data_IF_932013282066
#
_entry.id   IF_932013282066
#
_cell.length_a   1.000
_cell.length_b   1.000
_cell.length_c   1.000
_cell.angle_alpha   90.00
_cell.angle_beta   90.00
_cell.angle_gamma   90.00
#
_symmetry.space_group_name_H-M   'P 1'
#
loop_
_entity.id
_entity.type
_entity.pdbx_description
1 polymer ?
#
# COMPACT_ATOMS: atom_id res chain seq x y z
N UNK A 1 2.85 -11.55 6.59
CA UNK A 1 1.85 -10.14 6.78
C UNK A 1 1.26 -9.28 5.26
N UNK A 2 2.62 -9.37 4.29
CA UNK A 2 2.12 -9.18 2.55
C UNK A 2 0.52 -9.65 2.33
N UNK A 3 0.29 -10.90 2.65
CA UNK A 3 -0.73 -11.93 1.93
C UNK A 3 -2.26 -10.68 3.11
N UNK A 4 -2.16 -10.78 4.35
CA UNK A 4 -3.30 -10.09 4.72
C UNK A 4 -2.99 -8.93 4.50
N UNK A 5 -2.43 -8.13 4.43
CA UNK A 5 -2.13 -6.49 3.72
C UNK A 5 -3.20 -6.35 2.70
N UNK A 6 -2.98 -7.69 1.53
CA UNK A 6 -4.01 -7.52 0.36
C UNK A 6 -4.98 -7.96 0.74
N UNK A 7 -5.76 -8.45 1.38
CA UNK A 7 -7.00 -9.64 1.86
C UNK A 7 -7.27 -8.03 2.72
N UNK A 8 -6.91 -7.39 3.28
CA UNK A 8 -7.98 -5.95 4.06
C UNK A 8 -7.60 -4.77 2.67
N UNK A 9 -7.14 -4.75 2.34
CA UNK A 9 -7.22 -3.47 0.78
C UNK A 9 -8.38 -3.95 0.09
N UNK A 10 -8.16 -5.77 -0.32
CA UNK A 10 -9.89 -5.74 -0.89
C UNK A 10 -10.59 -5.84 -0.60
N UNK A 11 -10.86 -5.47 0.93
CA UNK A 11 -12.22 -6.06 1.94
C UNK A 11 -12.74 -4.53 1.97
N UNK A 12 -12.04 -3.27 1.37
CA UNK A 12 -12.61 -2.25 1.04
C UNK A 12 -13.16 -2.10 -0.30
N UNK A 13 -14.32 -1.51 -0.45
CA UNK A 13 -14.96 -1.35 -2.00
C UNK A 13 -15.24 -0.11 -2.24
N UNK A 14 -14.84 0.93 -1.95
CA UNK A 14 -14.88 2.30 -2.81
C UNK A 14 -13.42 3.78 -2.02
N UNK A 15 -12.52 2.35 -1.70
CA UNK A 15 -10.99 3.32 -1.25
C UNK A 15 -10.73 3.79 -2.30
N UNK A 16 -10.12 4.60 -2.51
CA UNK A 16 -8.99 5.77 -3.32
C UNK A 16 -7.74 5.22 -3.21
N UNK A 17 -7.44 4.70 -4.86
CA UNK A 17 -6.30 4.24 -4.84
C UNK A 17 -6.03 2.46 -5.01
N UNK A 18 -7.20 1.71 -4.51
CA UNK A 18 -7.27 0.74 -4.40
C UNK A 18 -6.40 -0.42 -4.75
N UNK A 19 -6.93 -0.33 -6.32
CA UNK A 19 -6.02 -0.88 -7.27
C UNK A 19 -4.63 -0.61 -7.53
N UNK A 20 -3.99 0.20 -7.46
CA UNK A 20 -3.16 1.07 -7.67
C UNK A 20 -2.05 0.27 -6.32
N UNK A 21 -2.62 0.94 -5.29
CA UNK A 21 -1.41 0.59 -3.94
C UNK A 21 -1.62 -1.33 -3.97
N UNK A 22 -2.82 -1.95 -4.51
CA UNK A 22 -2.58 -3.29 -4.39
C UNK A 22 -1.88 -4.11 -5.74
N UNK A 23 -1.23 -3.23 -6.46
CA UNK A 23 -0.16 -3.57 -7.09
C UNK A 23 1.19 -3.04 -6.60
N UNK A 24 1.71 -2.27 -5.74
CA UNK A 24 2.45 -2.27 -5.10
C UNK A 24 3.11 -3.19 -3.98
N UNK A 25 1.59 -4.17 -3.16
CA UNK A 25 1.78 -5.16 -2.95
C UNK A 25 2.48 -6.23 -3.36
N UNK A 26 1.50 -6.41 -4.81
CA UNK A 26 1.90 -7.64 -4.78
C UNK A 26 3.52 -7.97 -5.48
N UNK A 27 4.43 -6.55 -5.94
CA UNK A 27 5.01 -6.19 -6.07
C UNK A 27 6.35 -6.60 -5.29
N UNK A 28 5.66 -6.35 -3.87
CA UNK A 28 6.67 -6.18 -2.86
C UNK A 28 6.44 -7.96 -2.34
N UNK A 29 5.40 -8.99 -2.73
CA UNK A 29 5.37 -10.26 -2.53
C UNK A 29 6.29 -10.98 -3.54
N UNK A 30 6.12 -10.52 -4.51
CA UNK A 30 6.99 -11.25 -5.70
C UNK A 30 8.97 -10.36 -5.06
N UNK A 31 9.32 -9.67 -5.06
CA UNK A 31 10.40 -9.86 -4.57
C UNK A 31 10.96 -9.86 -3.36
N UNK A 32 9.94 -9.92 -1.75
CA UNK A 32 10.47 -10.94 -1.15
C UNK A 32 10.42 -12.25 -1.25
N UNK A 33 9.61 -12.92 -2.14
CA UNK A 33 9.80 -14.04 -2.51
C UNK A 33 11.26 -14.71 -2.85
N UNK A 34 11.53 -14.07 -4.01
CA UNK A 34 12.69 -13.93 -5.06
C UNK A 34 13.99 -13.63 -3.68
N UNK A 35 13.93 -12.59 -2.71
CA UNK A 35 14.97 -12.27 -1.95
C UNK A 35 14.83 -13.80 -1.01
N UNK A 36 13.82 -14.58 -0.20
CA UNK A 36 14.15 -15.75 -0.01
C UNK A 36 14.69 -16.39 -0.61
N UNK A 37 14.85 -16.21 -2.17
CA UNK A 37 15.23 -17.86 -2.58
C UNK A 37 17.06 -17.42 -2.76
N UNK A 38 17.25 -16.27 -2.82
CA UNK A 38 18.41 -15.67 -2.93
C UNK A 38 19.57 -15.89 -1.94
N UNK A 39 18.73 -15.65 -0.49
CA UNK A 39 19.24 -15.26 0.79
C UNK A 39 18.98 -16.82 1.66
N UNK A 40 18.12 -17.64 1.12
CA UNK A 40 18.15 -18.87 1.99
C UNK A 40 19.50 -20.26 0.88
N UNK A 41 20.09 -19.26 0.08
CA UNK A 41 20.81 -20.39 -0.42
C UNK A 41 20.18 -21.29 -1.78
N UNK A 42 19.41 -21.50 -1.69
CA UNK A 42 18.05 -22.48 -2.25
C UNK A 42 18.88 -22.39 -3.67
N UNK A 43 19.46 -21.35 -4.54
CA UNK A 43 20.25 -20.95 -5.50
C UNK A 43 21.29 -20.81 -5.09
N UNK A 44 22.49 -21.79 -5.81
CA UNK A 44 24.04 -21.43 -5.04
C UNK A 44 24.08 -20.68 -5.60
N UNK A 45 25.21 -19.78 -4.76
CA UNK A 45 26.13 -18.27 -5.80
C UNK A 45 27.04 -18.96 -6.94
N UNK A 46 27.77 -20.50 -7.02
CA UNK A 46 28.35 -20.99 -8.18
C UNK A 46 27.16 -21.29 -9.68
N UNK A 47 26.00 -21.14 -9.17
CA UNK A 47 25.36 -21.98 -10.28
C UNK A 47 25.22 -20.02 -11.36
N UNK A 48 25.11 -20.90 -12.61
CA UNK A 48 25.33 -19.79 -13.85
C UNK A 48 23.58 -19.00 -13.31
N UNK A 49 22.61 -19.78 -13.21
CA UNK A 49 21.60 -19.61 -13.08
C UNK A 49 21.38 -18.22 -12.11
N UNK A 50 22.53 -17.92 -11.20
CA UNK A 50 21.89 -17.06 -9.58
C UNK A 50 22.60 -15.62 -10.25
N UNK A 51 22.59 -15.44 -11.27
CA UNK A 51 23.25 -14.04 -11.91
C UNK A 51 22.22 -13.28 -12.55
N UNK A 52 20.91 -14.29 -13.19
CA UNK A 52 19.43 -14.07 -13.71
C UNK A 52 18.60 -13.65 -12.58
N UNK A 53 18.71 -14.61 -11.15
CA UNK A 53 17.67 -14.43 -10.32
C UNK A 53 18.25 -12.81 -9.82
N UNK A 54 19.56 -13.01 -9.44
CA UNK A 54 20.00 -11.19 -8.51
C UNK A 54 19.47 -10.28 -10.09
N UNK A 55 19.51 -10.44 -11.11
CA UNK A 55 19.47 -9.37 -11.98
C UNK A 55 17.50 -8.83 -11.88
N UNK A 56 17.04 -10.31 -11.74
CA UNK A 56 15.38 -10.03 -11.56
C UNK A 56 15.05 -9.37 -10.19
N UNK A 57 15.92 -9.92 -9.00
CA UNK A 57 15.60 -9.03 -8.10
C UNK A 57 15.86 -7.61 -8.04
N UNK A 58 17.15 -6.81 -8.61
CA UNK A 58 17.52 -5.86 -8.54
C UNK A 58 16.47 -5.19 -9.50
N UNK A 59 15.77 -5.63 -10.52
CA UNK A 59 14.64 -4.95 -11.54
C UNK A 59 13.16 -4.87 -10.30
N UNK A 60 12.91 -6.16 -9.56
CA UNK A 60 11.95 -6.05 -8.59
C UNK A 60 12.20 -4.73 -7.46
N UNK A 61 13.23 -4.61 -6.86
CA UNK A 61 13.57 -3.55 -6.21
C UNK A 61 12.91 -2.74 -6.79
N UNK A 62 13.73 -1.57 -8.09
CA UNK A 62 13.40 -0.45 -9.02
C UNK A 62 11.85 -0.73 -9.10
N UNK A 63 11.34 -1.63 -9.69
CA UNK A 63 10.06 -1.69 -9.94
C UNK A 63 9.25 -1.15 -8.73
N UNK A 64 9.57 -1.71 -7.43
CA UNK A 64 8.84 -1.76 -6.41
C UNK A 64 8.85 -0.15 -5.66
N UNK A 65 9.72 0.71 -5.93
CA UNK A 65 10.25 2.22 -5.49
C UNK A 65 9.24 2.53 -6.86
N UNK A 66 9.06 2.47 -8.18
CA UNK A 66 8.56 2.59 -9.22
C UNK A 66 7.39 3.16 -8.57
N UNK A 67 6.46 1.40 -8.60
CA UNK A 67 4.92 1.35 -8.34
C UNK A 67 4.92 2.25 -6.83
N UNK A 68 5.86 2.48 -6.42
CA UNK A 68 5.24 3.41 -5.16
C UNK A 68 5.20 5.22 -5.22
N UNK A 69 6.12 5.48 -6.27
CA UNK A 69 6.19 6.84 -6.77
C UNK A 69 4.90 7.23 -7.30
N UNK A 70 4.36 6.38 -8.31
CA UNK A 70 3.01 5.98 -9.09
C UNK A 70 2.10 6.25 -7.97
N UNK A 71 2.16 5.53 -6.88
CA UNK A 71 0.75 5.48 -6.06
C UNK A 71 0.89 6.86 -5.68
N UNK A 72 1.70 7.79 -5.47
CA UNK A 72 2.25 9.57 -4.24
C UNK A 72 1.60 10.29 -5.76
N UNK A 73 1.50 9.90 -7.22
CA UNK A 73 0.95 10.69 -7.79
C UNK A 73 -0.79 10.42 -8.13
N UNK A 74 -1.24 9.61 -7.46
CA UNK A 74 -2.88 8.32 -7.44
C UNK A 74 -3.60 9.52 -6.40
N UNK A 75 -3.12 9.77 -5.74
CA UNK A 75 -3.38 10.95 -4.00
C UNK A 75 -3.68 12.14 -5.01
N UNK A 76 -2.86 12.67 -5.89
CA UNK A 76 -3.70 14.12 -6.55
C UNK A 76 -4.69 14.21 -7.69
N UNK A 77 -5.22 12.64 -7.67
CA UNK A 77 -6.06 12.21 -8.94
C UNK A 77 -5.61 12.78 -10.16
N UNK A 78 -4.55 13.08 -10.59
CA UNK A 78 -4.28 13.74 -11.69
C UNK A 78 -4.54 12.84 -13.02
N UNK A 79 -4.94 11.50 -12.49
CA UNK A 79 -5.62 10.58 -13.42
C UNK A 79 -6.81 10.13 -12.72
N UNK A 80 -7.74 9.89 -13.27
CA UNK A 80 -8.69 9.14 -12.54
C UNK A 80 -8.58 7.57 -11.86
N UNK A 81 -8.61 7.51 -10.82
CA UNK A 81 -8.71 6.21 -10.16
C UNK A 81 -9.64 5.12 -10.39
N UNK A 82 -8.59 3.82 -10.57
CA UNK A 82 -8.95 2.22 -10.66
C UNK A 82 -9.71 2.80 -12.46
N UNK A 83 -9.76 3.65 -13.14
CA UNK A 83 -9.25 3.58 -14.47
C UNK A 83 -8.40 3.22 -14.99
N UNK A 84 -8.78 2.38 -16.70
CA UNK A 84 -8.00 1.23 -17.54
C UNK A 84 -6.89 2.21 -17.60
N UNK A 85 -7.01 3.33 -17.87
CA UNK A 85 -5.70 3.88 -18.50
C UNK A 85 -4.87 4.32 -17.01
N UNK A 86 -5.49 4.43 -15.73
CA UNK A 86 -4.36 4.41 -14.67
C UNK A 86 -3.86 2.51 -14.50
N UNK A 87 -4.46 2.14 -14.18
CA UNK A 87 -3.85 0.54 -14.38
C UNK A 87 -2.68 0.50 -15.22
N UNK A 88 -3.34 0.80 -16.57
CA UNK A 88 -2.61 0.17 -17.75
C UNK A 88 -0.76 0.88 -17.92
N UNK A 89 -1.04 2.33 -17.05
CA UNK A 89 0.10 2.90 -17.03
C UNK A 89 1.36 2.63 -15.81
N UNK A 90 0.41 1.95 -14.93
CA UNK A 90 1.12 1.61 -13.97
C UNK A 90 1.75 0.33 -14.36
N UNK A 91 0.85 -0.78 -15.14
CA UNK A 91 1.97 -1.97 -15.51
C UNK A 91 2.51 -1.67 -16.38
N UNK A 92 2.31 -1.08 -17.59
CA UNK A 92 3.49 -0.71 -18.48
C UNK A 92 4.97 -0.43 -18.49
N UNK A 93 4.81 1.22 -17.59
CA UNK A 93 5.59 1.55 -17.48
C UNK A 93 6.56 0.87 -15.58
N UNK A 94 5.61 -0.07 -15.28
CA UNK A 94 6.91 -1.20 -14.50
C UNK A 94 7.03 -2.33 -15.13
N UNK A 95 6.43 -2.97 -16.37
CA UNK A 95 7.00 -3.89 -17.11
C UNK A 95 8.65 -3.14 -17.92
N UNK A 96 8.41 -2.09 -18.24
CA UNK A 96 9.38 -1.35 -19.09
C UNK A 96 11.11 -1.46 -18.53
N UNK A 97 10.04 -0.82 -17.12
CA UNK A 97 11.41 -0.39 -16.21
C UNK A 97 12.09 -2.11 -16.00
N UNK A 98 11.15 -2.51 -15.33
CA UNK A 98 11.69 -3.73 -15.17
C UNK A 98 12.93 -4.45 -16.06
N UNK A 99 12.62 -4.96 -17.52
CA UNK A 99 12.92 -5.39 -18.47
C UNK A 99 14.57 -4.30 -18.60
N UNK A 100 14.52 -2.75 -18.66
CA UNK A 100 15.57 -2.34 -18.73
C UNK A 100 16.47 -2.29 -17.73
N UNK A 101 16.44 -2.43 -16.35
CA UNK A 101 16.93 -2.59 -15.08
C UNK A 101 17.54 -3.98 -15.42
N UNK A 102 16.74 -5.17 -15.85
CA UNK A 102 17.24 -6.39 -15.80
C UNK A 102 17.95 -6.49 -16.97
N UNK A 103 17.77 -6.00 -18.21
CA UNK A 103 19.11 -6.19 -18.90
C UNK A 103 20.55 -5.46 -18.87
N UNK A 104 20.11 -3.90 -18.09
CA UNK A 104 21.30 -3.34 -17.74
C UNK A 104 22.15 -4.50 -16.60
N UNK A 105 21.45 -4.83 -15.56
CA UNK A 105 22.35 -6.09 -14.64
C UNK A 105 23.16 -7.49 -15.11
N UNK A 106 21.88 -7.59 -16.52
CA UNK A 106 22.48 -8.64 -16.89
C UNK A 106 23.83 -8.03 -17.85
N UNK A 107 23.84 -7.38 -18.03
CA UNK A 107 25.21 -6.74 -19.46
C UNK A 107 26.21 -6.47 -18.65
N UNK A 108 25.72 -5.61 -17.32
CA UNK A 108 26.76 -5.68 -16.04
C UNK A 108 27.57 -6.94 -15.83
N UNK A 109 26.35 -8.12 -15.58
CA UNK A 109 27.31 -9.31 -15.15
C UNK A 109 27.70 -10.09 -15.93
N UNK A 110 27.48 -9.80 -17.19
CA UNK A 110 28.39 -10.64 -18.51
C UNK A 110 29.22 -9.49 -18.55
N UNK A 111 29.62 -8.44 -18.31
CA UNK A 111 30.73 -7.02 -19.05
C UNK A 111 30.10 -7.45 -20.53
N UNK A 112 29.15 -7.04 -20.87
CA UNK A 112 28.84 -6.48 -22.37
C UNK A 112 28.66 -5.07 -22.48
N UNK A 113 29.57 -4.36 -23.46
CA UNK A 113 29.55 -3.13 -23.87
C UNK A 113 30.25 -2.11 -22.96
N UNK A 114 29.65 -1.04 -22.62
CA UNK A 114 30.21 -0.27 -21.76
C UNK A 114 29.91 -0.73 -20.32
N UNK A 115 29.23 -1.74 -20.26
CA UNK A 115 28.74 -2.24 -18.48
C UNK A 115 30.69 -3.24 -18.44
N UNK A 116 30.77 -3.28 -17.10
CA UNK A 116 31.66 -3.60 -16.45
C UNK A 116 31.18 -4.18 -15.60
N UNK A 117 32.00 -5.78 -14.81
CA UNK A 117 31.60 -5.91 -13.05
C UNK A 117 32.80 -5.46 -12.66
N UNK A 118 33.80 -4.68 -12.60
CA UNK A 118 34.64 -4.32 -11.98
C UNK A 118 34.33 -3.09 -11.56
N UNK A 119 33.81 -2.32 -11.82
CA UNK A 119 32.84 -0.59 -12.32
C UNK A 119 31.56 -0.62 -12.22
N UNK A 120 30.20 -1.39 -11.66
CA UNK A 120 28.90 -1.24 -11.90
C UNK A 120 28.33 0.17 -11.62
N UNK A 121 28.84 1.04 -12.11
CA UNK A 121 28.44 2.53 -11.81
C UNK A 121 27.06 2.55 -12.48
N UNK A 122 26.24 2.18 -13.22
CA UNK A 122 25.02 2.35 -13.81
C UNK A 122 23.92 1.66 -13.13
N UNK A 123 24.31 0.01 -12.39
CA UNK A 123 23.41 -0.38 -11.32
C UNK A 123 23.59 0.45 -10.14
N UNK A 124 24.47 1.21 -9.50
CA UNK A 124 24.45 2.11 -8.82
C UNK A 124 23.89 3.22 -8.88
N UNK A 125 23.80 3.89 -9.73
CA UNK A 125 23.23 5.00 -10.27
C UNK A 125 21.73 4.49 -10.01
N UNK A 126 21.30 3.32 -10.80
CA UNK A 126 19.89 3.07 -10.92
C UNK A 126 19.32 2.88 -8.98
N UNK A 127 20.10 2.00 -8.24
CA UNK A 127 20.10 1.44 -6.97
C UNK A 127 19.71 2.37 -6.09
N UNK A 128 20.64 3.31 -6.13
CA UNK A 128 20.79 4.71 -5.22
C UNK A 128 20.36 5.78 -5.47
N UNK A 129 20.55 6.26 -6.25
CA UNK A 129 19.83 7.30 -7.08
C UNK A 129 18.55 7.68 -7.35
N UNK A 130 18.62 6.95 -8.44
CA UNK A 130 17.02 6.78 -8.68
C UNK A 130 16.08 6.50 -7.98
N UNK A 131 15.84 4.95 -7.44
CA UNK A 131 15.04 4.67 -6.10
C UNK A 131 15.07 5.40 -5.06
N UNK A 132 16.24 5.97 -4.74
CA UNK A 132 16.32 7.36 -3.33
C UNK A 132 15.75 8.86 -3.98
N UNK A 133 15.74 8.99 -5.31
CA UNK A 133 14.99 9.96 -6.14
C UNK A 133 13.38 9.72 -6.15
N UNK A 134 12.83 8.26 -6.06
CA UNK A 134 11.50 7.79 -6.55
C UNK A 134 10.93 7.48 -4.81
N UNK A 135 11.70 7.67 -4.09
CA UNK A 135 11.03 7.23 -2.06
C UNK A 135 11.27 8.99 -2.29
N UNK A 136 12.27 10.04 -2.23
CA UNK A 136 12.01 11.09 -1.76
C UNK A 136 10.90 11.73 -2.14
N UNK A 137 10.74 11.74 -3.50
CA UNK A 137 9.93 12.32 -4.60
C UNK A 137 8.40 12.23 -3.72
N UNK A 138 8.21 10.38 -3.78
CA UNK A 138 7.07 9.99 -2.67
C UNK A 138 6.68 10.64 -1.64
N UNK A 139 7.47 10.78 -0.83
CA UNK A 139 7.15 11.15 0.73
C UNK A 139 6.82 12.46 0.70
N UNK A 140 7.75 13.45 -0.40
CA UNK A 140 6.84 14.96 -0.38
C UNK A 140 5.89 15.27 -1.07
N UNK A 141 5.33 14.37 -1.76
CA UNK A 141 4.07 13.98 -2.50
C UNK A 141 3.20 14.06 -1.27
N UNK A 142 3.33 12.57 -0.51
CA UNK A 142 2.46 12.10 0.54
C UNK A 142 2.04 13.62 1.54
N UNK A 143 3.56 14.07 2.13
CA UNK A 143 3.65 15.62 3.32
C UNK A 143 2.36 16.12 2.23
N UNK A 144 2.82 16.63 0.92
CA UNK A 144 2.04 18.09 0.76
C UNK A 144 0.58 17.73 0.49
N UNK A 145 0.32 16.25 0.06
CA UNK A 145 -0.99 15.48 0.29
C UNK A 145 -1.84 15.84 1.63
N UNK A 146 -0.65 15.18 2.51
CA UNK A 146 -1.86 15.49 3.82
C UNK A 146 -2.16 16.71 4.37
N UNK A 147 -0.85 17.82 4.34
CA UNK A 147 -0.78 19.33 4.38
C UNK A 147 -1.96 19.42 3.96
N UNK A 148 -2.11 19.87 2.34
CA UNK A 148 -2.71 20.82 1.86
C UNK A 148 -4.57 20.19 1.71
N UNK A 149 -4.42 18.90 1.54
CA UNK A 149 -5.78 18.36 1.51
C UNK A 149 -6.45 18.00 2.90
N UNK A 150 -5.96 17.61 3.51
CA UNK A 150 -6.55 16.42 4.44
C UNK A 150 -6.18 17.73 6.26
N UNK A 151 -7.90 17.41 6.45
CA UNK A 151 -7.66 18.35 7.87
C UNK A 151 -6.91 16.86 9.20
N UNK A 152 -7.71 15.69 9.49
CA UNK A 152 -6.26 14.62 10.00
C UNK A 152 -5.23 14.55 9.74
N UNK A 153 -4.37 15.08 10.64
CA UNK A 153 -3.00 15.00 10.57
C UNK A 153 -2.20 13.48 10.81
N UNK A 154 -2.65 12.74 11.74
CA UNK A 154 -2.72 11.69 12.08
C UNK A 154 -1.96 10.80 10.57
N UNK A 155 -2.20 10.97 9.59
CA UNK A 155 -1.26 10.48 8.40
C UNK A 155 0.01 10.65 8.91
N UNK A 156 0.77 11.94 8.85
CA UNK A 156 1.88 12.53 8.81
C UNK A 156 2.81 11.63 9.70
N UNK A 157 2.44 11.24 10.96
CA UNK A 157 3.23 10.47 11.95
C UNK A 157 3.37 9.16 11.13
N UNK A 158 2.46 8.22 10.62
CA UNK A 158 2.66 7.50 9.40
C UNK A 158 3.93 7.33 8.81
N UNK A 159 3.49 8.04 8.04
CA UNK A 159 5.33 8.65 6.96
C UNK A 159 6.10 8.86 7.72
N UNK A 160 6.35 9.66 8.83
CA UNK A 160 7.56 9.70 9.70
C UNK A 160 8.22 8.47 10.11
N UNK A 161 7.17 7.90 10.81
CA UNK A 161 8.16 6.34 11.14
C UNK A 161 8.31 5.02 9.98
N UNK A 162 7.35 5.16 8.84
CA UNK A 162 8.14 4.82 7.75
C UNK A 162 9.37 4.89 7.28
N UNK A 163 9.93 6.22 7.24
CA UNK A 163 10.72 6.82 6.53
C UNK A 163 12.13 6.38 7.57
N UNK A 164 11.71 6.76 9.28
CA UNK A 164 12.72 6.16 10.17
C UNK A 164 12.88 4.76 9.90
N UNK A 165 12.31 3.85 9.78
CA UNK A 165 12.08 2.50 9.75
C UNK A 165 12.95 2.10 9.01
N UNK A 166 12.60 2.73 7.77
CA UNK A 166 13.49 2.50 6.16
C UNK A 166 14.80 2.90 6.22
N UNK A 167 14.98 4.21 7.14
CA UNK A 167 16.63 5.00 7.36
C UNK A 167 17.18 4.09 8.30
N UNK A 168 16.49 3.47 9.50
CA UNK A 168 17.54 2.65 10.32
C UNK A 168 17.79 1.26 9.73
N UNK A 169 16.99 0.74 8.69
CA UNK A 169 17.17 -0.59 8.06
C UNK A 169 18.29 -0.48 6.89
N UNK A 170 18.50 0.90 6.44
CA UNK A 170 19.79 0.85 5.58
C UNK A 170 20.55 1.27 6.72
N UNK A 171 21.18 2.30 7.29
CA UNK A 171 21.95 2.12 7.88
C UNK A 171 22.54 1.02 9.11
N UNK A 172 21.64 0.17 9.13
CA UNK A 172 22.18 -1.57 9.79
C UNK A 172 22.83 -1.99 8.95
N UNK A 173 21.55 -2.12 7.63
CA UNK A 173 22.79 -3.37 6.66
C UNK A 173 24.29 -2.92 6.35
N UNK A 174 24.46 -0.85 6.21
CA UNK A 174 25.37 -0.29 5.51
C UNK A 174 26.69 -0.55 6.65
N UNK A 175 26.17 0.41 7.76
CA UNK A 175 27.13 0.45 8.65
C UNK A 175 27.52 -0.81 9.55
N UNK A 176 26.08 -1.00 10.35
CA UNK A 176 26.34 -2.07 11.56
C UNK A 176 26.59 -3.59 11.38
N UNK A 177 26.56 -4.06 9.68
CA UNK A 177 26.28 -5.37 9.95
C UNK A 177 27.21 -6.37 10.51
N UNK A 178 28.51 -5.98 10.04
CA UNK A 178 29.67 -6.35 10.08
C UNK A 178 29.90 -6.51 11.81
N UNK A 179 29.92 -5.55 12.17
CA UNK A 179 30.22 -5.33 13.45
C UNK A 179 28.22 -6.26 14.63
N UNK A 180 27.58 -6.12 13.78
CA UNK A 180 26.76 -7.46 14.29
C UNK A 180 27.05 -8.68 14.31
N UNK A 181 27.61 -9.03 13.08
CA UNK A 181 27.68 -10.30 12.61
C UNK A 181 29.25 -10.62 13.94
N UNK A 182 29.71 -9.88 13.76
CA UNK A 182 31.20 -10.42 15.15
C UNK A 182 30.53 -10.69 16.41
N UNK A 183 29.70 -9.66 16.60
CA UNK A 183 29.17 -9.92 18.26
C UNK A 183 28.09 -10.77 18.38
N UNK A 184 27.47 -11.57 17.38
CA UNK A 184 26.27 -12.48 17.54
C UNK A 184 27.16 -13.39 16.86
N UNK A 185 28.83 -13.72 16.63
CA UNK A 185 29.30 -15.18 16.32
C UNK A 185 28.43 -15.70 14.79
N UNK A 186 28.89 -14.70 13.97
CA UNK A 186 28.22 -15.18 12.61
C UNK A 186 26.58 -16.08 12.87
N UNK A 187 25.97 -15.86 13.80
CA UNK A 187 24.23 -16.04 13.91
C UNK A 187 23.29 -15.21 12.75
N UNK A 188 24.01 -14.38 13.05
CA UNK A 188 22.74 -12.90 12.91
C UNK A 188 23.32 -12.10 12.15
N UNK A 189 23.20 -11.21 11.41
CA UNK A 189 23.83 -10.21 10.37
C UNK A 189 23.55 -9.00 9.86
N UNK A 190 23.57 -8.31 9.64
CA UNK A 190 22.93 -6.70 9.29
C UNK A 190 21.70 -6.76 8.39
N UNK A 191 21.35 -7.82 7.48
CA UNK A 191 20.62 -8.36 6.85
C UNK A 191 18.93 -8.74 7.09
N UNK A 192 19.20 -9.41 8.70
CA UNK A 192 17.58 -9.79 9.41
C UNK A 192 17.27 -8.72 10.27
N UNK A 193 17.83 -7.65 10.29
CA UNK A 193 17.15 -6.44 11.22
C UNK A 193 17.26 -5.42 9.73
N UNK A 194 18.15 -5.26 8.75
CA UNK A 194 17.06 -4.67 7.54
C UNK A 194 16.14 -4.65 7.19
N UNK A 195 15.68 -6.30 6.59
CA UNK A 195 14.68 -6.83 6.04
C UNK A 195 13.63 -6.90 7.14
N UNK A 196 13.37 -6.88 8.38
CA UNK A 196 12.62 -6.07 9.49
C UNK A 196 12.24 -4.87 9.23
N UNK A 197 13.09 -4.16 9.27
CA UNK A 197 13.07 -2.97 9.02
C UNK A 197 12.65 -2.08 7.80
N UNK A 198 12.52 -2.84 6.78
CA UNK A 198 11.92 -2.88 5.69
C UNK A 198 10.99 -3.18 5.58
N UNK A 199 10.30 -4.01 6.28
CA UNK A 199 8.74 -4.37 6.40
C UNK A 199 8.14 -4.04 7.39
N UNK A 200 8.67 -3.46 8.27
CA UNK A 200 7.95 -2.23 9.12
C UNK A 200 7.43 -0.77 8.32
N UNK A 201 8.81 -0.59 7.44
CA UNK A 201 8.58 1.01 6.67
C UNK A 201 7.34 0.23 5.56
N UNK A 202 6.96 -1.04 4.68
CA UNK A 202 6.14 -0.68 3.81
C UNK A 202 4.67 -1.33 4.70
N UNK A 203 5.05 -1.74 5.95
CA UNK A 203 3.39 -1.35 6.97
C UNK A 203 3.17 -0.16 7.30
N UNK A 204 3.70 0.61 7.19
CA UNK A 204 3.99 1.99 7.74
C UNK A 204 3.01 2.67 6.14
N UNK A 205 3.61 2.24 5.07
CA UNK A 205 2.81 2.83 3.38
C UNK A 205 1.25 1.89 3.80
N UNK A 206 1.13 0.54 4.12
CA UNK A 206 -0.18 0.15 4.52
C UNK A 206 -0.83 1.12 5.30
N UNK A 207 -0.29 1.41 6.74
CA UNK A 207 -1.40 2.23 7.42
C UNK A 207 -1.26 3.53 7.25
N UNK A 208 -0.62 4.56 6.12
CA UNK A 208 -0.99 5.30 5.88
C UNK A 208 -2.21 4.93 4.90
N UNK A 209 -1.86 4.81 3.54
CA UNK A 209 -3.04 4.36 2.96
C UNK A 209 -4.23 4.09 3.52
N UNK A 210 -4.23 3.04 4.70
CA UNK A 210 -5.25 2.58 5.08
C UNK A 210 -6.33 4.31 6.29
N UNK A 211 -5.12 5.03 6.73
CA UNK A 211 -5.71 6.22 7.42
C UNK A 211 -6.47 7.57 6.39
N UNK A 212 -6.05 7.24 5.13
CA UNK A 212 -6.47 8.40 4.42
C UNK A 212 -7.76 8.11 3.29
N UNK A 213 -8.15 6.70 4.07
CA UNK A 213 -9.37 5.93 3.07
C UNK A 213 -10.34 5.07 4.27
N UNK A 214 -10.19 5.58 5.52
CA UNK A 214 -10.89 5.33 6.63
C UNK A 214 -12.80 5.34 6.62
N UNK A 215 -13.05 6.34 5.84
CA UNK A 215 -14.54 7.06 5.21
C UNK A 215 -15.37 6.13 4.96
N UNK A 216 -14.58 5.26 3.64
CA UNK A 216 -15.36 4.04 3.01
C UNK A 216 -15.75 3.05 3.69
N UNK A 217 -15.41 2.85 5.54
CA UNK A 217 -15.87 1.43 6.01
C UNK A 217 -16.81 2.08 6.85
N UNK A 218 -17.28 3.38 7.01
CA UNK A 218 -18.59 3.90 7.21
C UNK A 218 -19.96 3.73 7.19
N UNK A 219 -19.97 3.85 5.53
CA UNK A 219 -20.79 3.55 4.44
C UNK A 219 -21.12 2.50 4.70
N UNK A 220 -20.28 1.21 4.80
CA UNK A 220 -20.80 -0.56 4.61
C UNK A 220 -21.59 -0.69 6.00
N UNK A 221 -21.82 -0.26 7.08
CA UNK A 221 -22.54 -0.43 8.36
C UNK A 221 -23.85 0.39 8.66
N UNK A 222 -24.32 1.31 7.52
CA UNK A 222 -25.31 2.41 7.34
C UNK A 222 -26.54 1.56 7.34
N UNK A 223 -26.92 0.49 6.59
CA UNK A 223 -28.26 0.13 6.52
C UNK A 223 -28.94 -0.69 7.98
N UNK A 224 -28.82 -0.72 8.60
CA UNK A 224 -29.19 -1.59 9.62
C UNK A 224 -29.07 -0.82 11.28
N UNK A 225 -28.20 -0.18 11.28
CA UNK A 225 -28.13 0.44 12.53
C UNK A 225 -29.24 1.12 13.32
N UNK A 226 -30.77 1.67 12.64
CA UNK A 226 -31.68 2.32 13.25
C UNK A 226 -32.70 1.33 12.77
N UNK A 227 -33.34 0.38 12.86
CA UNK A 227 -34.28 -0.61 12.33
C UNK A 227 -35.00 -0.79 13.95
N UNK A 228 -34.02 -0.55 15.10
CA UNK A 228 -34.33 -0.77 16.05
C UNK A 228 -35.15 0.78 17.01
N UNK A 229 -34.60 1.74 16.35
CA UNK A 229 -35.17 2.83 16.97
C UNK A 229 -36.51 3.60 16.32
N UNK A 230 -36.46 2.59 15.27
CA UNK A 230 -38.23 2.85 14.25
C UNK A 230 -38.80 2.18 14.73
N UNK A 231 -38.74 1.18 15.41
CA UNK A 231 -39.60 -0.03 15.86
C UNK A 231 -40.16 0.67 17.38
N UNK A 232 -39.48 1.47 18.18
CA UNK A 232 -39.85 2.69 19.40
C UNK A 232 -41.03 3.24 19.20
N UNK A 233 -40.43 3.82 17.89
CA UNK A 233 -41.23 4.95 17.63
C UNK A 233 -42.63 4.83 16.86
N UNK A 234 -42.79 3.63 16.88
CA UNK A 234 -44.23 2.93 15.56
C UNK A 234 -44.66 2.25 17.36
N UNK A 235 -44.40 1.88 18.11
CA UNK A 235 -45.06 1.40 19.57
C UNK A 235 -45.74 1.88 19.87
N UNK A 236 -44.76 3.09 19.86
CA UNK A 236 -44.85 4.54 20.98
C UNK A 236 -46.60 5.22 20.47
N UNK A 237 -46.54 5.20 18.87
CA UNK A 237 -47.08 6.19 18.25
C UNK A 237 -48.91 5.38 18.43
N UNK A 238 -48.31 3.54 18.58
CA UNK A 238 -50.07 2.86 18.22
C UNK A 238 -50.45 2.92 20.01
N UNK A 239 -49.19 2.47 20.92
CA UNK A 239 -49.76 2.82 22.47
C UNK A 239 -50.22 4.20 22.52
N UNK A 240 -50.03 5.52 21.98
CA UNK A 240 -50.82 7.23 22.07
C UNK A 240 -52.09 6.55 21.50
N UNK A 241 -52.34 5.93 19.90
CA UNK A 241 -53.54 6.07 19.35
C UNK A 241 -54.31 4.99 20.35
N UNK A 242 -54.23 3.81 21.21
CA UNK A 242 -54.83 2.80 21.92
C UNK A 242 -55.32 3.91 23.41
N UNK A 243 -54.30 4.63 23.80
CA UNK A 243 -54.75 5.19 25.07
C UNK A 243 -55.79 6.89 24.86
N UNK A 244 -55.80 6.92 23.54
CA UNK A 244 -56.68 7.68 23.54
C UNK A 244 -58.34 7.75 22.55
N UNK A 245 -58.88 5.93 22.74
CA UNK A 245 -59.55 4.69 22.68
C UNK A 245 -60.74 4.83 23.78
N UNK A 246 -60.37 5.78 25.01
CA UNK A 246 -61.54 5.39 25.61
C UNK A 246 -61.52 6.61 26.89
N UNK A 247 -62.34 7.42 26.15
CA UNK A 247 -63.12 8.76 26.61
C UNK A 247 -63.89 9.51 26.03
N UNK A 248 -65.29 8.91 25.80
CA UNK A 248 -66.64 9.51 25.90
C UNK A 248 -67.42 9.78 24.29
N UNK A 249 -68.35 8.95 24.22
CA UNK A 249 -69.98 9.86 23.93
C UNK A 249 -70.30 10.64 22.47
N UNK A 250 -71.07 9.72 21.87
CA UNK A 250 -72.22 10.60 20.48
C UNK A 250 -71.74 11.68 20.00
N UNK A 251 -71.87 11.62 18.27
CA UNK A 251 -72.62 12.17 17.75
C UNK A 251 -72.55 11.86 16.19
N UNK A 252 -73.14 11.05 15.01
CA UNK A 252 -73.79 11.69 14.13
C UNK A 252 -73.00 12.20 13.15
N UNK A 253 -72.86 11.45 11.53
CA UNK A 253 -73.51 11.54 10.49
C UNK A 253 -72.60 11.81 9.15
N UNK A 254 -72.52 11.37 8.38
CA UNK A 254 -72.80 11.39 7.14
C UNK A 254 -71.83 11.43 5.69
N UNK A 255 -71.19 10.69 5.07
CA UNK A 255 -71.82 10.19 3.44
C UNK A 255 -71.14 11.65 2.90
N UNK A 256 -70.33 11.28 1.76
CA UNK A 256 -70.27 11.74 0.38
C UNK A 256 -69.21 12.51 -0.24
N UNK A 257 -68.56 11.65 -1.25
CA UNK A 257 -68.63 12.21 -2.68
C UNK A 257 -67.22 12.63 -3.12
N UNK A 258 -66.25 11.78 -4.15
CA UNK A 258 -65.65 12.61 -4.77
C UNK A 258 -66.34 13.01 -6.17
N UNK A 259 -66.08 14.12 -6.92
CA UNK A 259 -64.73 13.79 -7.89
C UNK A 259 -64.29 15.34 -8.21
N UNK A 260 -63.12 15.14 -9.05
CA UNK A 260 -62.41 15.67 -9.86
C UNK A 260 -61.33 16.67 -9.76
#
# INVERSE_FOLDING_TARGET
MTTIMIIHIKSKYTAVGRKEIVMFFYSYMLLTFLELLLVSGIIPTSSNVYSYFVAAHVGLISVTFWILLLNGFVGFQFAEDGTALSLWSIRISSLVLFSAVYFIAIATFRSIGPFSNTSPTALWIIMYIFNGAALVIYVALQIVLVIKTLDDRWPLGDILFGVAFYIIGQVTIYVFSVRICDTVKHYIDGLFFGTICTLLAVMMVYKYWDSITKEDLEFSVGSKQNVWEVKELLVEDELAYSQQGYGGGYGQQSFGGYPR
#
